data_IF_404618376411
#
_entry.id   IF_404618376411
#
_cell.length_a   1.000
_cell.length_b   1.000
_cell.length_c   1.000
_cell.angle_alpha   90.00
_cell.angle_beta   90.00
_cell.angle_gamma   90.00
#
_symmetry.space_group_name_H-M   'P 1'
#
loop_
_entity.id
_entity.type
_entity.pdbx_description
1 polymer ?
#
# COMPACT_ATOMS: atom_id res chain seq x y z
N UNK A 1 -17.68 4.75 16.54
CA UNK A 1 -16.26 5.00 16.55
C UNK A 1 -15.70 4.60 15.14
N UNK A 2 -14.74 5.75 14.35
CA UNK A 2 -14.21 5.31 13.44
C UNK A 2 -12.80 5.25 13.44
N UNK A 3 -12.16 4.02 12.83
CA UNK A 3 -10.68 3.81 13.19
C UNK A 3 -10.14 4.94 11.68
N UNK A 4 -8.76 4.66 12.27
CA UNK A 4 -8.17 5.26 11.54
C UNK A 4 -7.96 4.23 10.23
N UNK A 5 -7.69 5.63 8.98
CA UNK A 5 -7.55 4.75 7.56
C UNK A 5 -6.24 5.37 6.74
N UNK A 6 -6.02 4.46 6.61
CA UNK A 6 -4.48 5.10 5.39
C UNK A 6 -5.19 5.85 3.92
N UNK A 7 -5.40 6.53 3.82
CA UNK A 7 -5.68 6.77 2.14
C UNK A 7 -4.12 7.54 1.22
N UNK A 8 -4.13 6.85 0.12
CA UNK A 8 -3.36 6.53 -0.83
C UNK A 8 -3.64 7.12 -2.35
N UNK A 9 -3.66 8.52 -1.82
CA UNK A 9 -4.25 9.21 -3.26
C UNK A 9 -2.76 9.53 -3.70
N UNK A 10 -2.45 9.17 -4.55
CA UNK A 10 -1.25 9.75 -5.40
C UNK A 10 -1.81 10.46 -6.54
N UNK A 11 -1.33 11.39 -7.70
CA UNK A 11 -1.28 11.48 -8.67
C UNK A 11 -0.70 10.86 -9.49
N UNK A 12 -1.15 10.36 -10.73
CA UNK A 12 -0.86 9.38 -11.53
C UNK A 12 0.40 9.26 -12.02
N UNK A 13 1.50 10.46 -11.70
CA UNK A 13 3.27 11.00 -11.99
C UNK A 13 3.37 10.04 -10.59
N UNK A 14 2.82 10.65 -9.61
CA UNK A 14 3.44 9.97 -8.23
C UNK A 14 3.74 8.69 -8.40
N UNK A 15 2.53 7.85 -8.82
CA UNK A 15 1.88 6.56 -8.26
C UNK A 15 3.31 5.99 -9.24
N UNK A 16 3.77 6.70 -10.70
CA UNK A 16 4.30 5.91 -11.28
C UNK A 16 5.48 5.96 -10.96
N UNK A 17 6.00 7.48 -10.25
CA UNK A 17 7.36 7.33 -9.69
C UNK A 17 7.83 5.96 -8.14
N UNK A 18 6.96 6.06 -7.91
CA UNK A 18 7.18 5.52 -7.18
C UNK A 18 7.05 3.62 -7.13
N UNK A 19 6.09 3.51 -8.53
CA UNK A 19 6.47 1.84 -8.68
C UNK A 19 7.79 1.74 -9.56
N UNK A 20 8.16 2.96 -10.12
CA UNK A 20 9.38 2.77 -11.24
C UNK A 20 10.79 2.88 -9.89
N UNK A 21 10.31 3.47 -9.07
CA UNK A 21 11.43 3.57 -8.07
C UNK A 21 12.10 2.80 -7.29
N UNK A 22 13.05 2.40 -6.35
CA UNK A 22 12.92 1.71 -5.62
C UNK A 22 12.83 1.80 -3.64
N UNK A 23 12.00 2.71 -4.13
CA UNK A 23 11.28 3.41 -2.21
C UNK A 23 10.68 2.27 -2.13
N UNK A 24 9.59 1.53 -2.49
CA UNK A 24 9.27 0.22 -2.04
C UNK A 24 9.96 -0.93 -2.41
N UNK A 25 9.72 -2.05 -2.08
CA UNK A 25 10.36 -3.56 -2.30
C UNK A 25 9.57 -3.81 -3.67
N UNK A 26 9.12 -5.23 -4.54
CA UNK A 26 8.67 -5.67 -5.04
C UNK A 26 7.00 -5.86 -4.55
N UNK A 27 6.90 -7.04 -3.27
CA UNK A 27 6.47 -6.72 -2.49
C UNK A 27 5.36 -5.93 -2.46
N UNK A 28 5.99 -4.83 -1.64
CA UNK A 28 5.09 -3.91 -1.22
C UNK A 28 4.76 -3.02 -2.60
N UNK A 29 5.09 -3.30 -3.23
CA UNK A 29 4.51 -2.63 -4.53
C UNK A 29 3.30 -3.09 -5.34
N UNK A 30 3.20 -4.59 -5.21
CA UNK A 30 2.04 -5.35 -5.15
C UNK A 30 1.20 -5.21 -4.51
N UNK A 31 1.33 -4.77 -3.01
CA UNK A 31 0.26 -4.58 -1.96
C UNK A 31 -0.08 -3.20 -2.27
N UNK A 32 0.74 -2.29 -2.60
CA UNK A 32 0.41 -0.48 -2.73
C UNK A 32 -0.78 -0.55 -3.86
N UNK A 33 -0.12 -1.02 -5.27
CA UNK A 33 -1.26 -1.57 -6.19
C UNK A 33 -2.80 -1.81 -5.86
N UNK A 34 -2.94 -3.17 -4.87
CA UNK A 34 -4.26 -3.41 -4.88
C UNK A 34 -4.68 -2.33 -3.73
N UNK A 35 -4.20 -1.58 -2.75
CA UNK A 35 -4.69 -0.76 -1.74
C UNK A 35 -4.84 0.45 -2.91
N UNK A 36 -4.68 0.94 -3.73
CA UNK A 36 -4.77 1.94 -4.44
C UNK A 36 -5.95 1.48 -5.08
N UNK A 37 -6.32 0.41 -5.79
CA UNK A 37 -7.55 -0.19 -6.35
C UNK A 37 -8.37 -0.04 -5.87
N UNK A 38 -8.29 -0.27 -4.04
CA UNK A 38 -9.32 -0.61 -3.32
C UNK A 38 -9.53 -1.71 -3.03
N UNK A 39 -8.61 -2.72 -2.97
CA UNK A 39 -8.76 -4.26 -2.64
C UNK A 39 -8.57 -4.10 -0.78
N UNK A 40 -9.51 -4.96 -0.22
CA UNK A 40 -9.63 -4.83 0.81
C UNK A 40 -8.47 -5.46 1.38
N UNK A 41 -7.83 -5.06 2.90
CA UNK A 41 -6.78 -5.93 3.43
C UNK A 41 -6.80 -7.11 3.25
N UNK A 42 -7.91 -7.88 3.97
CA UNK A 42 -8.19 -9.02 4.18
C UNK A 42 -7.91 -9.94 2.76
N UNK A 43 -8.71 -9.43 1.86
CA UNK A 43 -7.97 -10.03 0.29
C UNK A 43 -7.10 -10.25 0.37
N UNK A 44 -6.20 -9.15 0.18
CA UNK A 44 -4.47 -8.43 -0.08
C UNK A 44 -3.79 -9.83 0.66
N UNK A 45 -4.43 -9.77 1.95
CA UNK A 45 -3.45 -10.74 2.65
C UNK A 45 -3.11 -12.01 2.05
N UNK A 46 -4.85 -12.49 1.86
CA UNK A 46 -5.24 -13.74 1.09
C UNK A 46 -4.28 -13.98 -0.18
N UNK A 47 -3.88 -13.11 -1.12
CA UNK A 47 -3.34 -13.09 -2.22
C UNK A 47 -2.00 -13.03 -2.10
N UNK A 48 -1.56 -12.47 -1.18
CA UNK A 48 -0.12 -12.63 -0.79
C UNK A 48 0.48 -13.77 -0.01
N UNK A 49 -0.65 -14.71 0.49
CA UNK A 49 0.24 -15.70 1.83
C UNK A 49 0.45 -15.01 2.53
N UNK A 50 -0.36 -13.80 2.99
CA UNK A 50 0.50 -13.55 4.19
C UNK A 50 -0.59 -13.71 5.45
N UNK A 51 -0.91 -13.39 6.63
CA UNK A 51 -1.52 -12.62 7.81
C UNK A 51 -2.08 -11.68 7.25
N UNK A 52 -3.38 -11.71 8.20
CA UNK A 52 -4.23 -10.10 7.88
C UNK A 52 -3.12 -8.88 8.85
N UNK A 53 -2.70 -9.56 9.74
CA UNK A 53 -1.42 -9.10 10.60
C UNK A 53 -0.53 -8.17 9.92
N UNK A 54 0.06 -8.87 8.74
CA UNK A 54 1.29 -8.67 8.45
C UNK A 54 0.54 -7.74 6.92
N UNK A 55 -0.09 -8.09 6.62
CA UNK A 55 -0.66 -6.50 5.59
C UNK A 55 -1.05 -5.17 6.43
N UNK A 56 -1.60 -5.40 7.69
CA UNK A 56 -1.77 -4.02 8.34
C UNK A 56 -0.03 -3.57 8.34
N UNK A 57 0.43 -4.27 9.09
CA UNK A 57 2.17 -3.85 9.10
C UNK A 57 2.88 -3.39 7.73
N UNK A 58 2.83 -4.09 6.88
CA UNK A 58 2.99 -3.57 5.67
C UNK A 58 2.18 -2.04 5.21
N UNK A 59 0.93 -2.34 5.09
CA UNK A 59 0.27 -1.16 5.03
C UNK A 59 0.29 0.18 5.49
N UNK A 60 0.90 0.22 6.43
CA UNK A 60 1.47 1.26 7.76
C UNK A 60 2.99 1.74 6.86
N UNK A 61 3.80 0.98 7.14
CA UNK A 61 4.92 1.12 6.21
C UNK A 61 5.09 1.39 4.83
N UNK A 62 4.21 1.38 3.99
CA UNK A 62 4.77 1.86 2.52
C UNK A 62 3.57 3.41 2.63
N UNK A 63 2.40 3.32 3.46
CA UNK A 63 2.21 4.79 4.05
C UNK A 63 3.26 5.82 4.47
N UNK A 64 3.61 5.47 5.70
CA UNK A 64 4.85 6.01 5.85
C UNK A 64 5.69 6.51 4.86
N UNK A 65 6.75 5.75 4.08
CA UNK A 65 7.44 5.64 3.19
C UNK A 65 7.18 6.54 1.85
N UNK A 66 5.44 6.69 1.26
CA UNK A 66 5.20 7.52 0.64
C UNK A 66 4.25 8.58 0.60
N UNK A 67 4.29 8.82 2.05
CA UNK A 67 3.27 9.79 2.09
C UNK A 67 3.23 11.23 1.61
N UNK A 68 4.77 11.45 1.57
CA UNK A 68 5.31 12.73 1.26
C UNK A 68 4.86 12.88 0.04
N UNK A 69 4.73 11.99 -1.05
CA UNK A 69 4.48 11.56 -2.38
C UNK A 69 2.90 12.01 -3.11
N UNK A 70 2.21 12.46 -1.58
CA UNK A 70 0.62 12.56 -1.55
C UNK A 70 0.07 13.97 -1.75
#
# INVERSE_FOLDING_TARGET
MKTMEYYFDYTKEAYNYIMASNILRNRDKDILKDLVNGIKTKEIAINNKCSYRTICTRRKEIFEKTKSFM
#
